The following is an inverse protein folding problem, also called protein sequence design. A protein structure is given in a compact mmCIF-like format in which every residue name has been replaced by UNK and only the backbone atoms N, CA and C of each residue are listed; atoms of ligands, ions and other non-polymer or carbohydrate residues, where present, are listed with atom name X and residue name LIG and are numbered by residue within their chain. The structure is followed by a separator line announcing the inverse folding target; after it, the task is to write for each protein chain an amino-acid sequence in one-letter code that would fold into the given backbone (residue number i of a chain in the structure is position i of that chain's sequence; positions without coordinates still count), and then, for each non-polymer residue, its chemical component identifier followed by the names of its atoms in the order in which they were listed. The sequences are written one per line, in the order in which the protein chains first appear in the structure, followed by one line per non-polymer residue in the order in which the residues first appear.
data_IF_973231123034
#
_entry.id   IF_973231123034
#
_cell.length_a   1.000
_cell.length_b   1.000
_cell.length_c   1.000
_cell.angle_alpha   90.00
_cell.angle_beta   90.00
_cell.angle_gamma   90.00
#
_symmetry.space_group_name_H-M   'P 1'
#
loop_
_entity.id
_entity.type
_entity.pdbx_description
1 polymer ?
#
# COMPACT_ATOMS: atom_id res chain seq x y z
N UNK A 1 -8.49 -2.92 -5.38
CA UNK A 1 -9.61 -3.46 -4.33
C UNK A 1 -9.20 -2.49 -3.36
N UNK A 2 -7.98 -2.09 -2.51
CA UNK A 2 -7.45 -1.18 -1.63
C UNK A 2 -8.89 0.08 -1.77
N UNK A 3 -8.73 0.53 -2.56
CA UNK A 3 -9.00 1.84 -3.60
C UNK A 3 -10.70 1.83 -3.34
N UNK A 4 -11.20 1.10 -3.89
CA UNK A 4 -12.81 0.76 -3.49
C UNK A 4 -12.94 0.57 -2.00
N UNK A 5 -12.77 -0.19 -1.33
CA UNK A 5 -13.01 -0.25 0.37
C UNK A 5 -12.49 1.14 0.96
N UNK A 6 -11.05 1.83 0.59
CA UNK A 6 -10.60 3.22 1.08
C UNK A 6 -11.99 4.30 0.63
N UNK A 7 -12.33 4.42 -0.68
CA UNK A 7 -13.26 4.81 -1.34
C UNK A 7 -14.86 5.04 -0.54
N UNK A 8 -15.08 4.05 0.03
CA UNK A 8 -16.54 3.92 0.96
C UNK A 8 -16.03 3.92 1.97
N UNK A 9 -15.02 3.61 2.76
CA UNK A 9 -15.13 3.40 4.49
C UNK A 9 -13.95 4.01 5.27
N UNK A 10 -13.27 4.54 4.44
CA UNK A 10 -12.00 5.59 4.95
C UNK A 10 -12.11 7.12 4.47
N UNK A 11 -12.65 7.59 3.54
CA UNK A 11 -12.86 8.69 3.13
C UNK A 11 -13.11 9.98 4.02
N UNK A 12 -12.50 10.71 4.37
CA UNK A 12 -13.10 11.65 5.12
C UNK A 12 -14.67 12.53 4.98
N UNK A 13 -15.24 12.41 5.74
CA UNK A 13 -16.71 13.11 5.43
C UNK A 13 -16.81 14.53 4.63
N UNK A 14 -15.69 15.39 4.77
CA UNK A 14 -15.58 16.52 4.36
C UNK A 14 -15.62 16.21 3.01
N UNK A 15 -14.91 14.94 2.51
CA UNK A 15 -13.89 14.90 0.61
C UNK A 15 -15.53 13.91 -0.20
N UNK A 16 -16.48 13.11 0.88
CA UNK A 16 -17.44 12.63 0.23
C UNK A 16 -18.19 13.51 -0.61
N UNK A 17 -18.53 12.82 -1.51
CA UNK A 17 -19.19 13.66 -2.91
C UNK A 17 -18.51 14.73 -3.25
N UNK A 18 -17.43 15.08 -2.98
CA UNK A 18 -16.47 15.89 -3.93
C UNK A 18 -15.78 15.71 -5.18
N UNK A 19 -15.01 16.34 -5.68
CA UNK A 19 -14.68 15.95 -7.46
C UNK A 19 -13.77 15.08 -7.29
N UNK A 20 -12.72 14.67 -6.10
CA UNK A 20 -11.58 13.77 -6.17
C UNK A 20 -12.53 12.97 -5.43
N UNK A 21 -13.36 12.54 -5.18
CA UNK A 21 -13.69 11.28 -4.39
C UNK A 21 -14.85 10.90 -5.89
N UNK A 22 -15.36 11.51 -6.51
CA UNK A 22 -15.85 11.26 -7.92
C UNK A 22 -14.64 10.30 -8.62
N UNK A 23 -13.62 11.37 -8.85
CA UNK A 23 -12.78 10.51 -9.46
C UNK A 23 -11.46 9.99 -9.04
N UNK A 24 -11.72 9.12 -8.00
CA UNK A 24 -10.87 8.64 -7.46
C UNK A 24 -10.51 7.54 -7.69
N UNK A 25 -11.67 6.63 -7.77
CA UNK A 25 -12.13 4.72 -8.05
C UNK A 25 -11.56 5.14 -9.65
N UNK A 26 -12.38 5.85 -10.47
CA UNK A 26 -11.83 5.68 -12.32
C UNK A 26 -10.11 5.91 -12.61
N UNK A 27 -10.04 6.81 -11.60
CA UNK A 27 -8.22 6.73 -11.75
C UNK A 27 -7.59 5.52 -10.87
N UNK A 28 -7.94 4.65 -9.70
CA UNK A 28 -7.67 4.11 -9.57
C UNK A 28 -7.45 2.88 -10.49
N UNK A 29 -8.40 2.76 -11.07
CA UNK A 29 -8.54 1.53 -12.03
C UNK A 29 -7.31 1.74 -13.46
N UNK A 30 -7.48 3.24 -13.67
CA UNK A 30 -6.49 3.78 -14.89
C UNK A 30 -5.08 3.24 -14.55
N UNK A 31 -5.41 3.48 -13.20
CA UNK A 31 -3.56 3.23 -12.43
C UNK A 31 -3.44 1.74 -12.56
N UNK A 32 -3.93 0.79 -12.15
CA UNK A 32 -4.10 -0.48 -12.11
C UNK A 32 -3.86 -0.88 -13.48
N UNK A 33 -4.65 -0.64 -14.77
CA UNK A 33 -3.99 -0.49 -16.21
C UNK A 33 -2.89 -0.22 -16.49
N UNK A 34 -2.28 0.60 -16.41
CA UNK A 34 -1.22 1.14 -16.36
C UNK A 34 -0.14 0.33 -16.07
N UNK A 35 -0.21 0.06 -14.69
CA UNK A 35 0.58 -0.74 -13.89
C UNK A 35 0.89 -2.19 -14.27
N UNK A 36 -0.07 -2.58 -14.90
CA UNK A 36 -0.21 -3.73 -15.55
C UNK A 36 0.52 -3.73 -16.51
N UNK A 37 0.61 -2.82 -17.41
CA UNK A 37 0.83 -2.55 -18.51
C UNK A 37 2.55 -2.40 -18.41
N UNK A 38 2.88 -1.81 -17.62
CA UNK A 38 4.02 -1.68 -17.47
C UNK A 38 4.99 -2.71 -16.79
N UNK A 39 4.24 -3.24 -16.00
CA UNK A 39 4.80 -4.47 -15.35
C UNK A 39 4.95 -5.54 -16.64
N UNK A 40 4.17 -5.74 -17.56
CA UNK A 40 4.36 -6.81 -18.66
C UNK A 40 5.06 -6.31 -19.94
N UNK A 41 5.55 -4.52 -19.64
CA UNK A 41 6.73 -4.09 -20.52
C UNK A 41 7.99 -4.12 -20.02
N UNK A 42 7.78 -4.34 -18.94
CA UNK A 42 9.32 -4.58 -18.19
C UNK A 42 9.82 -5.95 -18.29
N UNK A 43 9.36 -6.76 -18.86
CA UNK A 43 9.57 -8.41 -19.19
C UNK A 43 10.65 -8.16 -20.69
N UNK A 44 9.95 -7.46 -21.61
CA UNK A 44 10.54 -7.22 -22.73
C UNK A 44 11.86 -6.51 -22.56
N UNK A 45 11.82 -5.37 -21.61
CA UNK A 45 13.25 -4.13 -21.50
C UNK A 45 14.22 -5.22 -20.43
N UNK A 46 13.75 -6.01 -19.69
CA UNK A 46 14.40 -7.13 -18.92
C UNK A 46 15.96 -7.67 -19.61
N UNK A 47 15.89 -7.90 -20.71
CA UNK A 47 17.00 -7.97 -21.49
C UNK A 47 18.11 -7.36 -21.90
N UNK A 48 17.53 -6.20 -22.49
CA UNK A 48 18.39 -4.64 -23.05
C UNK A 48 18.52 -3.99 -21.82
N UNK A 49 17.95 -3.95 -20.81
CA UNK A 49 17.75 -2.74 -19.93
C UNK A 49 17.09 -2.50 -18.56
N UNK A 50 18.32 -4.26 -17.69
CA UNK A 50 17.58 -4.40 -16.63
C UNK A 50 17.80 -4.06 -15.64
N UNK A 51 18.44 -2.42 -15.44
CA UNK A 51 18.23 -1.36 -13.83
C UNK A 51 17.16 -0.99 -14.48
N UNK A 52 16.23 -0.08 -15.67
CA UNK A 52 15.08 0.39 -15.77
C UNK A 52 14.50 -0.55 -15.63
N UNK A 53 13.89 -2.10 -16.41
CA UNK A 53 13.32 -2.82 -15.97
C UNK A 53 12.62 -2.98 -14.20
N UNK A 54 13.59 -2.98 -13.59
CA UNK A 54 13.63 -2.55 -12.06
C UNK A 54 12.72 -1.71 -12.01
N UNK A 55 13.30 -0.68 -12.13
CA UNK A 55 12.80 0.71 -11.65
C UNK A 55 11.40 0.79 -11.98
N UNK A 56 11.12 0.60 -13.28
CA UNK A 56 9.52 0.57 -14.09
C UNK A 56 8.86 -0.19 -13.14
N UNK A 57 9.08 -1.49 -13.07
CA UNK A 57 8.44 -2.62 -12.15
C UNK A 57 8.13 -2.06 -10.55
N UNK A 58 8.87 -1.31 -9.97
CA UNK A 58 9.01 -0.87 -8.49
C UNK A 58 7.97 0.46 -8.69
N UNK A 59 8.08 1.10 -10.02
CA UNK A 59 7.47 2.39 -9.60
C UNK A 59 5.90 2.16 -9.91
N UNK A 60 5.82 0.91 -10.99
CA UNK A 60 4.08 0.19 -10.95
C UNK A 60 3.37 0.44 -9.98
N UNK A 61 4.18 -0.57 -8.75
CA UNK A 61 3.67 -0.68 -7.79
C UNK A 61 3.34 0.10 -6.65
N UNK A 62 4.51 1.46 -6.26
CA UNK A 62 4.42 2.65 -5.54
C UNK A 62 3.97 3.49 -6.05
N UNK A 63 3.61 3.92 -7.03
CA UNK A 63 2.50 5.08 -7.50
C UNK A 63 0.89 4.71 -7.37
N UNK A 64 0.14 3.47 -7.68
CA UNK A 64 -0.60 3.14 -7.01
C UNK A 64 -0.97 3.30 -5.81
N UNK A 65 -0.18 2.57 -5.16
CA UNK A 65 -0.13 2.54 -3.14
C UNK A 65 -0.17 4.22 -2.35
N UNK A 66 0.72 5.10 -3.19
CA UNK A 66 0.71 6.66 -2.98
C UNK A 66 -0.84 6.80 -3.23
N UNK A 67 -1.33 6.65 -4.53
CA UNK A 67 -2.58 7.67 -4.80
C UNK A 67 -3.63 6.45 -3.68
N UNK A 68 -3.70 5.34 -3.90
CA UNK A 68 -4.70 5.08 -3.14
C UNK A 68 -4.67 4.93 -1.81
N UNK A 69 -3.48 5.43 -0.91
CA UNK A 69 -3.19 5.70 0.50
C UNK A 69 -3.64 7.05 0.67
N UNK A 70 -3.86 8.27 -0.43
CA UNK A 70 -3.85 9.56 -0.04
C UNK A 70 -5.44 10.07 0.87
N UNK A 71 -6.24 9.15 1.11
CA UNK A 71 -7.85 9.39 1.88
C UNK A 71 -7.03 9.20 3.43
N UNK A 72 -5.83 7.62 3.10
CA UNK A 72 -5.48 7.58 4.88
C UNK A 72 -4.48 8.13 5.24
N UNK A 73 -3.75 8.86 4.45
CA UNK A 73 -2.53 9.83 4.83
C UNK A 73 -3.33 11.20 5.49
N UNK A 74 -4.52 11.65 4.94
CA UNK A 74 -5.22 12.53 5.31
C UNK A 74 -5.63 12.48 6.86
N UNK A 75 -6.24 11.40 6.86
CA UNK A 75 -6.68 10.89 8.08
C UNK A 75 -5.53 10.74 8.96
N UNK A 76 -4.02 10.49 8.97
CA UNK A 76 -3.24 10.69 9.77
C UNK A 76 -3.17 11.79 10.20
N UNK A 77 -3.00 12.92 9.31
CA UNK A 77 -2.50 14.06 9.33
C UNK A 77 -4.07 14.77 10.28
N UNK A 78 -5.19 14.34 10.33
CA UNK A 78 -6.48 14.59 11.38
C UNK A 78 -6.45 14.35 12.42
N UNK A 79 -5.97 12.83 12.60
CA UNK A 79 -5.81 12.57 14.16
C UNK A 79 -4.74 13.02 14.46
N UNK A 80 -3.50 13.75 13.76
CA UNK A 80 -2.11 14.07 14.40
C UNK A 80 -2.51 15.59 15.35
N UNK A 81 -3.21 16.15 14.67
CA UNK A 81 -3.74 17.66 15.18
C UNK A 81 -4.88 17.27 15.97
N UNK A 82 -6.10 16.78 16.30
CA UNK A 82 -7.00 16.51 16.76
C UNK A 82 -7.04 15.88 17.73
N UNK A 83 -6.39 15.25 18.12
CA UNK A 83 -5.71 13.73 19.00
C UNK A 83 -6.75 12.59 18.92
N UNK A 84 -6.70 11.87 17.59
CA UNK A 84 -8.15 11.04 17.73
C UNK A 84 -7.35 9.60 18.98
N UNK A 85 -8.67 9.29 19.49
CA UNK A 85 -8.51 7.89 19.97
C UNK A 85 -9.22 6.45 19.34
N UNK A 86 -9.61 6.41 17.89
CA UNK A 86 -9.89 5.42 16.81
C UNK A 86 -8.87 4.67 17.02
N UNK A 87 -9.38 3.13 17.45
CA UNK A 87 -8.61 2.11 17.66
C UNK A 87 -8.35 1.60 15.77
N UNK A 88 -9.32 1.92 15.32
CA UNK A 88 -8.55 1.86 13.23
C UNK A 88 -7.62 2.79 13.11
N UNK A 89 -7.13 3.83 13.16
CA UNK A 89 -6.23 4.48 13.28
C UNK A 89 -4.77 3.67 13.83
N UNK A 90 -4.63 3.02 14.85
CA UNK A 90 -3.82 2.07 15.01
C UNK A 90 -3.56 0.85 14.40
N UNK A 91 -4.42 0.64 13.80
CA UNK A 91 -4.41 -0.92 12.72
C UNK A 91 -3.89 -0.33 11.43
N UNK A 92 -4.39 0.77 11.13
CA UNK A 92 -3.72 2.04 9.54
C UNK A 92 -2.60 2.10 10.21
N UNK A 93 -2.03 2.71 10.99
CA UNK A 93 -0.70 3.19 11.30
C UNK A 93 0.32 1.64 11.01
N UNK A 94 -0.07 0.40 11.79
CA UNK A 94 0.68 -1.07 11.40
C UNK A 94 0.35 -1.28 9.86
N UNK A 95 -0.67 -1.15 9.69
CA UNK A 95 -0.55 -1.69 8.02
C UNK A 95 0.49 -0.90 7.09
N UNK A 96 0.76 1.12 7.17
CA UNK A 96 1.69 1.68 6.27
C UNK A 96 2.60 1.72 7.16
N UNK A 97 2.97 1.02 8.46
CA UNK A 97 4.41 0.86 9.22
C UNK A 97 4.90 -0.59 7.81
N UNK A 98 3.78 -1.60 7.90
CA UNK A 98 4.39 -3.12 7.48
C UNK A 98 4.65 -2.53 5.73
N UNK A 99 4.00 -1.60 5.11
CA UNK A 99 4.06 -1.68 3.84
C UNK A 99 5.27 -0.92 3.63
N UNK A 100 5.56 0.21 4.31
CA UNK A 100 6.99 0.66 4.26
C UNK A 100 8.31 -0.01 4.49
N UNK A 101 8.24 -0.77 5.45
CA UNK A 101 8.86 -2.12 5.81
C UNK A 101 8.93 -2.95 4.36
N UNK A 102 7.89 -3.94 4.09
CA UNK A 102 7.61 -4.53 2.63
C UNK A 102 8.52 -3.99 1.54
N UNK A 103 8.59 -2.51 1.29
CA UNK A 103 9.02 -1.60 0.26
C UNK A 103 10.36 -1.49 0.09
N UNK A 104 10.97 -1.39 1.81
CA UNK A 104 12.40 -1.14 2.17
C UNK A 104 13.25 -2.05 2.20
N UNK A 105 12.53 -3.66 2.57
CA UNK A 105 13.20 -5.45 2.67
C UNK A 105 13.25 -5.22 0.55
N UNK A 106 12.58 -4.89 -0.09
CA UNK A 106 12.54 -5.66 -1.25
C UNK A 106 13.26 -4.48 -2.13
N UNK A 107 13.50 -3.13 -1.75
CA UNK A 107 14.71 -2.10 -2.19
C UNK A 107 16.74 -2.60 -1.80
N UNK A 108 16.17 -2.65 -0.62
CA UNK A 108 17.35 -3.02 0.02
C UNK A 108 18.21 -4.26 0.33
N UNK A 109 17.37 -5.74 -0.44
CA UNK A 109 17.78 -6.82 -0.25
C UNK A 109 18.41 -7.56 1.15
N UNK A 110 18.29 -7.00 2.43
CA UNK A 110 18.32 -6.96 3.53
C UNK A 110 17.95 -8.53 4.65
N UNK A 111 18.15 -9.19 4.86
CA UNK A 111 19.77 -9.54 5.41
C UNK A 111 20.33 -10.08 5.08
N UNK A 112 20.60 -10.62 3.47
CA UNK A 112 21.32 -11.61 2.50
C UNK A 112 22.42 -10.68 1.48
N UNK A 113 22.56 -8.90 2.20
CA UNK A 113 23.37 -8.68 1.47
C UNK A 113 24.47 -8.17 2.80
N UNK A 114 23.83 -8.38 3.94
CA UNK A 114 24.75 -8.49 5.24
C UNK A 114 25.20 -9.29 5.57
N UNK A 115 24.89 -10.87 5.24
CA UNK A 115 25.99 -11.91 5.10
C UNK A 115 25.41 -12.90 4.13
N UNK A 116 25.69 -13.01 3.06
CA UNK A 116 26.27 -13.69 2.31
C UNK A 116 26.44 -15.06 2.58
N UNK A 117 25.39 -16.03 2.25
CA UNK A 117 25.56 -17.65 2.25
C UNK A 117 24.77 -17.69 3.88
N UNK A 118 24.59 -17.25 4.33
CA UNK A 118 23.65 -17.24 5.36
C UNK A 118 22.18 -17.47 5.57
N UNK A 119 21.37 -16.75 4.57
CA UNK A 119 20.04 -16.27 4.33
C UNK A 119 19.80 -17.41 3.09
N UNK A 120 20.39 -18.14 2.56
CA UNK A 120 20.33 -19.12 1.26
C UNK A 120 18.75 -19.87 0.90
N UNK A 121 18.37 -20.45 2.09
CA UNK A 121 17.25 -21.07 2.08
C UNK A 121 15.92 -20.53 2.90
N UNK A 122 16.21 -20.05 4.01
CA UNK A 122 14.95 -19.58 5.10
C UNK A 122 15.72 -17.95 5.77
N UNK A 123 14.82 -17.11 5.36
CA UNK A 123 15.21 -15.68 6.00
C UNK A 123 15.64 -14.17 5.29
N UNK A 124 15.87 -14.98 3.43
CA UNK A 124 15.90 -14.35 2.61
C UNK A 124 15.33 -12.90 2.39
N UNK A 125 15.79 -11.84 2.06
CA UNK A 125 14.68 -10.64 1.73
C UNK A 125 13.24 -10.86 1.33
N UNK A 126 13.09 -12.03 0.08
CA UNK A 126 12.13 -12.05 -0.52
C UNK A 126 11.25 -12.98 0.04
N UNK A 127 11.50 -13.65 1.45
CA UNK A 127 10.39 -14.51 2.19
C UNK A 127 10.08 -13.65 3.29
N UNK A 128 11.36 -12.35 3.82
CA UNK A 128 10.71 -11.28 4.82
C UNK A 128 9.39 -10.22 3.68
N UNK A 129 9.74 -9.83 3.22
CA UNK A 129 8.89 -9.36 2.20
C UNK A 129 7.57 -10.28 2.11
N UNK A 130 7.46 -11.10 1.58
CA UNK A 130 6.12 -11.70 1.52
C UNK A 130 5.71 -12.00 3.01
N UNK A 131 6.48 -11.94 4.26
CA UNK A 131 5.80 -12.09 5.00
C UNK A 131 5.26 -10.62 5.88
N UNK A 132 6.24 -9.61 5.76
CA UNK A 132 5.63 -8.08 5.71
C UNK A 132 4.46 -7.54 4.94
N UNK A 133 4.13 -8.01 3.63
CA UNK A 133 2.95 -8.09 2.45
C UNK A 133 1.80 -8.74 3.70
N UNK A 134 2.27 -9.16 3.90
CA UNK A 134 0.75 -10.14 4.50
C UNK A 134 0.39 -9.83 5.68
N UNK A 135 1.38 -9.22 6.37
CA UNK A 135 1.02 -9.06 8.21
C UNK A 135 0.57 -7.32 7.98
N UNK A 136 0.88 -6.69 6.70
CA UNK A 136 0.44 -5.36 6.19
C UNK A 136 -1.41 -5.43 5.39
N UNK A 137 -1.19 -6.47 5.20
CA UNK A 137 -2.66 -6.79 4.10
C UNK A 137 -3.27 -7.09 5.22
N UNK A 138 -3.10 -7.78 6.56
CA UNK A 138 -3.92 -8.13 7.75
C UNK A 138 -4.65 -7.40 8.53
N UNK A 139 -3.34 -6.39 8.58
CA UNK A 139 -3.82 -5.10 9.54
C UNK A 139 -4.73 -3.97 8.33
N UNK A 140 -4.66 -4.02 7.10
CA UNK A 140 -5.57 -3.49 6.36
C UNK A 140 -6.65 -3.72 6.56
N UNK A 141 -7.01 -5.34 6.37
CA UNK A 141 -8.44 -5.44 6.57
C UNK A 141 -8.83 -5.33 7.38
N UNK A 142 -8.18 -5.72 9.03
CA UNK A 142 -9.07 -5.38 10.46
C UNK A 142 -9.48 -4.05 10.59
N UNK A 143 -8.71 -2.85 9.71
CA UNK A 143 -8.89 -1.47 10.14
C UNK A 143 -9.92 -1.49 9.19
N UNK A 144 -10.19 -1.67 8.11
CA UNK A 144 -11.60 -1.34 6.98
C UNK A 144 -12.53 -2.20 7.77
N UNK A 145 -12.63 -3.48 8.23
CA UNK A 145 -13.93 -3.79 9.11
C UNK A 145 -13.95 -2.97 10.07
N UNK A 146 -12.84 -2.60 11.18
CA UNK A 146 -12.90 -1.71 11.99
C UNK A 146 -14.21 -0.48 11.49
N UNK A 147 -13.47 0.29 10.48
CA UNK A 147 -14.18 1.54 9.83
C UNK A 147 -15.37 1.21 9.23
N UNK A 148 -15.46 0.03 8.73
CA UNK A 148 -17.28 -0.50 8.26
C UNK A 148 -18.04 -0.73 8.95
N UNK A 149 -17.84 -1.18 10.35
CA UNK A 149 -18.37 -1.45 11.58
C UNK A 149 -19.06 0.12 12.25
N UNK A 150 -17.77 0.35 12.17
CA UNK A 150 -18.06 2.01 12.80
C UNK A 150 -19.30 2.53 12.01
N UNK A 151 -19.30 2.73 10.40
CA UNK A 151 -20.25 3.63 9.73
C UNK A 151 -21.54 2.97 9.91
N UNK A 152 -21.42 1.46 9.89
CA UNK A 152 -22.76 0.68 9.48
C UNK A 152 -23.31 0.99 11.44
N UNK A 153 -22.85 1.38 12.70
CA UNK A 153 -23.58 1.66 13.53
C UNK A 153 -24.04 3.32 13.90
N UNK A 154 -23.44 4.39 12.99
CA UNK A 154 -24.08 5.56 12.76
C UNK A 154 -24.81 6.15 11.32
N UNK A 155 -25.24 4.71 10.64
CA UNK A 155 -26.82 4.64 10.17
C UNK A 155 -28.01 3.44 10.89
#
# INVERSE_FOLDING_TARGET
GSALAYSAYVFPPEWVDGAFHRCYVPIAVLNTALSTSLSCYSRFLEAEQPRLSKASRTLAFVYPYLFDSIPLFYRFYLCAVESCTEPAVLLHYKHTAFAFLTCFIFASHLPERLAPGHFDYIGHSHQVFHVCGILGTHFQMEAIMMDMAERRSRL
#
